data_IF_496712121501
#
_entry.id   IF_496712121501
#
_cell.length_a   1.000
_cell.length_b   1.000
_cell.length_c   1.000
_cell.angle_alpha   90.00
_cell.angle_beta   90.00
_cell.angle_gamma   90.00
#
_symmetry.space_group_name_H-M   'P 1'
#
loop_
_entity.id
_entity.type
_entity.pdbx_description
1 polymer ?
#
# COMPACT_ATOMS: atom_id res chain seq x y z
N UNK A 1 -6.29 3.91 11.43
CA UNK A 1 -5.29 5.30 11.40
C UNK A 1 -6.13 6.71 10.88
N UNK A 2 -5.96 7.45 11.77
CA UNK A 2 -6.91 8.96 11.52
C UNK A 2 -5.66 9.68 10.95
N UNK A 3 -6.56 10.37 10.03
CA UNK A 3 -5.92 11.54 8.62
C UNK A 3 -5.46 12.65 10.25
N UNK A 4 -4.53 13.13 9.49
CA UNK A 4 -4.18 14.17 10.39
C UNK A 4 -5.35 15.69 10.49
N UNK A 5 -6.20 16.10 9.69
CA UNK A 5 -6.92 16.45 9.33
C UNK A 5 -8.64 16.46 10.91
N UNK A 6 -8.27 14.72 10.82
CA UNK A 6 -9.37 14.14 11.72
C UNK A 6 -8.75 13.77 13.37
N UNK A 7 -7.42 13.59 13.32
CA UNK A 7 -7.17 13.48 14.52
C UNK A 7 -7.09 15.13 14.87
N UNK A 8 -6.86 16.36 14.90
CA UNK A 8 -6.63 17.58 14.95
C UNK A 8 -8.21 17.98 15.11
N UNK A 9 -9.31 17.65 14.74
CA UNK A 9 -10.70 17.79 14.96
C UNK A 9 -10.71 16.94 15.95
N UNK A 10 -11.05 15.45 16.45
CA UNK A 10 -10.87 15.32 17.72
C UNK A 10 -10.53 15.98 18.81
N UNK A 11 -8.86 16.26 18.72
CA UNK A 11 -8.27 17.18 19.99
C UNK A 11 -8.51 18.24 20.11
N UNK A 12 -9.71 19.09 18.90
CA UNK A 12 -10.29 20.09 19.38
C UNK A 12 -11.54 19.80 19.96
N UNK A 13 -12.14 18.84 19.80
CA UNK A 13 -13.17 18.43 20.53
C UNK A 13 -12.40 17.95 21.77
N UNK A 14 -11.69 17.60 22.23
CA UNK A 14 -11.47 17.02 23.31
C UNK A 14 -10.68 18.33 24.20
N UNK A 15 -10.24 19.63 23.75
CA UNK A 15 -10.04 20.80 24.11
C UNK A 15 -11.33 21.15 24.83
N UNK A 16 -12.29 21.53 23.78
CA UNK A 16 -13.34 21.66 24.37
C UNK A 16 -14.48 20.99 25.67
N UNK A 17 -14.28 19.92 25.60
CA UNK A 17 -14.41 18.70 26.62
C UNK A 17 -13.85 19.45 27.94
N UNK A 18 -12.25 19.26 27.85
CA UNK A 18 -11.93 19.94 29.11
C UNK A 18 -12.05 21.54 29.31
N UNK A 19 -12.92 22.57 28.53
CA UNK A 19 -13.05 23.54 29.18
C UNK A 19 -14.39 23.44 30.29
N UNK A 20 -15.32 22.72 29.32
CA UNK A 20 -16.31 22.12 30.02
C UNK A 20 -16.78 21.46 31.35
N UNK A 21 -15.97 20.31 31.12
CA UNK A 21 -15.78 19.33 32.47
C UNK A 21 -14.98 20.35 33.60
N UNK A 22 -14.15 21.13 33.12
CA UNK A 22 -13.46 22.36 34.14
C UNK A 22 -14.36 23.24 34.69
N UNK A 23 -14.78 24.00 34.03
CA UNK A 23 -15.80 24.82 33.94
C UNK A 23 -17.24 24.29 35.58
N UNK A 24 -17.47 23.21 34.57
CA UNK A 24 -18.62 22.44 35.90
C UNK A 24 -17.65 22.00 37.06
N UNK A 25 -16.75 21.37 37.12
CA UNK A 25 -16.51 20.93 38.44
C UNK A 25 -15.91 21.99 39.13
N UNK A 26 -15.23 23.08 38.71
CA UNK A 26 -14.75 24.12 39.53
C UNK A 26 -16.52 25.11 40.06
N UNK A 27 -17.20 25.04 39.94
CA UNK A 27 -18.34 25.55 40.01
C UNK A 27 -19.18 24.91 41.11
N UNK A 28 -19.08 23.17 41.33
CA UNK A 28 -19.40 22.31 41.71
C UNK A 28 -18.86 22.11 43.34
N UNK A 29 -17.51 22.88 43.37
CA UNK A 29 -16.81 22.81 44.17
C UNK A 29 -16.48 24.05 44.47
N UNK A 30 -17.39 25.37 44.25
CA UNK A 30 -16.90 26.38 44.17
C UNK A 30 -17.51 26.79 46.07
N UNK A 31 -16.86 27.68 46.79
CA UNK A 31 -17.35 28.03 48.04
C UNK A 31 -17.73 29.10 47.66
N UNK A 32 -19.11 29.69 48.17
CA UNK A 32 -19.66 31.36 47.89
C UNK A 32 -18.94 32.28 49.04
N UNK A 33 -18.18 33.04 47.87
CA UNK A 33 -17.89 34.25 48.83
C UNK A 33 -18.94 34.91 50.07
N UNK A 34 -18.22 34.93 50.71
CA UNK A 34 -18.84 36.14 51.94
C UNK A 34 -18.76 37.67 51.62
N UNK A 35 -19.71 38.48 51.76
CA UNK A 35 -19.92 39.77 51.57
C UNK A 35 -19.84 40.39 52.83
N UNK A 36 -19.10 41.57 53.24
CA UNK A 36 -19.23 42.03 54.67
C UNK A 36 -21.04 42.49 54.90
N UNK A 37 -21.75 41.75 55.91
CA UNK A 37 -22.79 42.60 56.30
C UNK A 37 -23.53 41.25 55.89
N UNK A 38 -23.16 40.05 55.25
CA UNK A 38 -23.81 39.12 54.91
C UNK A 38 -23.49 37.87 55.45
N UNK A 39 -23.50 37.80 56.31
CA UNK A 39 -23.31 36.44 57.55
C UNK A 39 -24.70 35.24 57.26
N UNK A 40 -24.57 35.12 56.26
CA UNK A 40 -25.74 33.57 55.74
C UNK A 40 -24.93 32.83 56.85
N UNK A 41 -25.54 31.96 57.99
CA UNK A 41 -25.41 31.27 58.53
C UNK A 41 -25.25 29.65 57.96
N UNK A 42 -24.96 29.67 57.00
CA UNK A 42 -24.64 28.15 56.08
C UNK A 42 -23.77 27.25 56.80
N UNK A 43 -24.19 26.02 57.34
CA UNK A 43 -24.14 24.87 57.50
C UNK A 43 -22.70 24.78 57.11
N UNK A 44 -21.30 24.45 57.61
CA UNK A 44 -20.57 24.18 57.14
C UNK A 44 -20.22 22.27 56.80
N UNK A 45 -20.13 22.56 55.24
CA UNK A 45 -20.13 20.93 54.62
C UNK A 45 -18.80 20.48 54.90
N UNK A 46 -18.93 19.54 54.58
CA UNK A 46 -17.37 18.91 55.33
C UNK A 46 -16.08 19.18 53.69
N UNK A 47 -15.00 20.09 54.19
CA UNK A 47 -14.25 20.05 53.06
C UNK A 47 -13.78 18.66 53.06
N UNK A 48 -13.92 18.17 52.12
CA UNK A 48 -13.16 16.89 51.35
C UNK A 48 -11.73 17.49 50.35
N UNK A 49 -10.68 16.69 51.10
CA UNK A 49 -9.12 17.12 50.61
C UNK A 49 -9.51 17.44 48.75
N UNK A 50 -8.89 19.06 48.69
CA UNK A 50 -9.34 19.68 47.36
C UNK A 50 -8.25 19.17 46.70
N UNK A 51 -8.37 17.96 46.40
CA UNK A 51 -7.87 18.21 44.66
C UNK A 51 -7.33 19.85 44.06
N UNK A 52 -6.15 19.99 43.80
CA UNK A 52 -6.24 21.13 42.79
C UNK A 52 -6.48 20.90 41.26
N UNK A 53 -8.01 21.25 41.50
CA UNK A 53 -8.71 20.49 40.03
C UNK A 53 -8.41 21.86 38.95
N UNK A 54 -8.19 23.26 39.34
CA UNK A 54 -7.74 24.35 38.52
C UNK A 54 -6.21 24.11 37.94
N UNK A 55 -5.39 23.58 38.74
CA UNK A 55 -3.75 23.21 37.99
C UNK A 55 -4.03 22.49 37.25
N UNK A 56 -4.94 21.27 37.50
CA UNK A 56 -4.92 20.01 36.92
C UNK A 56 -5.61 20.30 35.58
N UNK A 57 -7.20 20.91 35.41
CA UNK A 57 -7.29 21.57 34.67
C UNK A 57 -7.11 22.54 33.82
N UNK A 58 -6.56 23.22 34.08
CA UNK A 58 -5.20 24.27 33.32
C UNK A 58 -3.99 23.66 32.73
N UNK A 59 -3.02 22.07 33.72
CA UNK A 59 -2.27 21.34 33.06
C UNK A 59 -3.31 21.08 31.56
N UNK A 60 -4.23 20.19 31.48
CA UNK A 60 -5.17 19.44 30.90
C UNK A 60 -5.03 20.49 29.46
N UNK A 61 -5.08 21.58 29.54
CA UNK A 61 -6.02 22.51 28.52
C UNK A 61 -4.98 22.79 27.62
N UNK A 62 -3.99 23.43 28.73
CA UNK A 62 -2.39 23.84 28.16
C UNK A 62 -1.34 22.58 27.06
N UNK A 63 -1.85 21.15 28.13
CA UNK A 63 -1.44 20.26 26.50
C UNK A 63 -1.92 20.31 25.76
N UNK A 64 -3.28 20.11 26.02
CA UNK A 64 -4.15 19.93 24.69
C UNK A 64 -4.29 20.53 23.51
N UNK A 65 -3.66 22.17 24.05
CA UNK A 65 -3.90 23.54 23.10
C UNK A 65 -2.38 23.29 22.12
N UNK A 66 -1.08 22.92 22.81
CA UNK A 66 0.18 22.50 22.39
C UNK A 66 0.27 21.45 21.52
N UNK A 67 -0.71 20.20 21.41
CA UNK A 67 -1.11 19.32 20.78
C UNK A 67 -1.90 19.83 19.75
N UNK A 68 -2.75 20.39 19.41
CA UNK A 68 -3.36 21.18 18.40
C UNK A 68 -2.50 21.99 17.59
N UNK A 69 -1.39 22.79 18.34
CA UNK A 69 -0.09 23.52 17.72
C UNK A 69 0.76 23.27 16.82
N UNK A 70 1.35 21.75 17.92
CA UNK A 70 1.79 20.71 16.94
C UNK A 70 0.88 20.17 15.85
N UNK A 71 0.04 19.72 15.99
CA UNK A 71 -0.60 19.04 14.71
C UNK A 71 -1.09 20.09 13.73
N UNK A 72 -1.43 21.31 13.96
CA UNK A 72 -1.32 22.28 13.11
C UNK A 72 0.04 22.15 12.16
N UNK A 73 0.89 22.59 12.79
CA UNK A 73 2.43 22.24 12.21
C UNK A 73 2.77 21.21 11.31
N UNK A 74 2.16 20.46 11.48
CA UNK A 74 2.31 19.14 10.98
C UNK A 74 1.31 18.94 9.43
N UNK A 75 0.36 19.43 9.16
CA UNK A 75 -0.46 19.73 8.42
C UNK A 75 0.59 19.99 6.94
N UNK A 76 0.28 19.11 5.77
CA UNK A 76 0.57 19.18 4.53
C UNK A 76 0.36 20.80 4.15
N UNK A 77 1.83 20.84 3.37
CA UNK A 77 1.85 22.75 3.44
C UNK A 77 0.40 23.48 2.20
N UNK A 78 -0.46 23.58 2.74
CA UNK A 78 -0.90 24.00 1.96
C UNK A 78 -1.01 25.46 0.23
N UNK A 79 0.39 25.55 0.30
CA UNK A 79 1.54 26.21 -0.75
C UNK A 79 1.10 25.65 -1.96
N UNK A 80 1.00 23.88 -2.47
CA UNK A 80 0.79 23.12 -2.89
C UNK A 80 -0.70 23.85 -3.40
N UNK A 81 -0.44 24.86 -4.97
CA UNK A 81 -1.35 24.93 -6.00
C UNK A 81 -1.93 23.63 -6.32
N UNK A 82 -2.99 23.34 -6.52
CA UNK A 82 -3.92 22.81 -7.38
C UNK A 82 -3.28 21.91 -8.75
N UNK A 83 -2.82 22.89 -9.15
CA UNK A 83 -1.98 22.35 -10.48
C UNK A 83 -0.42 22.11 -10.35
N UNK A 84 0.49 22.66 -9.55
CA UNK A 84 1.29 22.13 -8.71
C UNK A 84 1.39 20.46 -7.94
N UNK A 85 -0.13 20.46 -7.54
CA UNK A 85 -0.13 19.03 -7.23
C UNK A 85 -0.35 18.35 -8.25
N UNK A 86 -1.30 18.93 -9.09
CA UNK A 86 -1.59 18.03 -10.39
C UNK A 86 -0.43 17.33 -11.26
N UNK A 87 0.11 18.36 -11.37
CA UNK A 87 1.81 17.84 -12.29
C UNK A 87 2.68 17.20 -11.03
N UNK A 88 2.76 17.07 -10.11
CA UNK A 88 3.24 16.24 -8.92
C UNK A 88 2.58 14.82 -8.99
N UNK A 89 1.59 14.69 -8.90
CA UNK A 89 0.72 13.49 -9.38
C UNK A 89 1.38 12.86 -10.93
N UNK A 90 0.74 13.23 -11.29
CA UNK A 90 1.61 13.22 -13.50
C UNK A 90 3.26 12.46 -13.24
N UNK A 91 3.67 13.28 -12.54
CA UNK A 91 5.58 12.77 -12.44
C UNK A 91 5.55 11.25 -11.67
N UNK A 92 4.98 11.19 -10.61
CA UNK A 92 4.80 10.26 -9.54
C UNK A 92 4.31 9.50 -10.21
N UNK A 93 3.10 9.33 -11.40
CA UNK A 93 2.65 8.15 -12.20
C UNK A 93 3.40 7.59 -13.03
N UNK A 94 3.93 8.44 -13.46
CA UNK A 94 5.33 8.17 -14.93
C UNK A 94 6.99 7.52 -14.65
N UNK A 95 7.05 8.13 -12.75
CA UNK A 95 7.87 7.00 -12.00
C UNK A 95 7.67 6.10 -12.12
N UNK A 96 6.20 5.85 -11.32
CA UNK A 96 5.53 4.46 -11.16
C UNK A 96 5.27 3.32 -12.54
N UNK A 97 5.43 3.98 -13.32
CA UNK A 97 5.21 2.93 -14.45
C UNK A 97 6.84 2.72 -15.24
N UNK A 98 7.75 3.80 -15.00
CA UNK A 98 9.03 3.26 -15.54
C UNK A 98 9.78 2.21 -14.40
N UNK A 99 9.10 2.58 -13.14
CA UNK A 99 9.86 1.67 -11.97
C UNK A 99 9.15 -0.16 -12.24
N UNK A 100 7.96 0.58 -13.02
CA UNK A 100 6.94 -1.08 -12.50
C UNK A 100 7.32 -1.86 -13.68
N UNK A 101 8.24 -0.77 -15.05
CA UNK A 101 8.84 -1.31 -16.10
C UNK A 101 10.61 -2.11 -16.11
N UNK A 102 11.13 -1.75 -14.76
CA UNK A 102 12.07 -1.98 -14.82
C UNK A 102 12.21 -3.03 -14.11
N UNK A 103 11.41 -3.42 -12.85
CA UNK A 103 10.74 -4.30 -11.94
C UNK A 103 10.48 -5.55 -13.09
N UNK A 104 10.16 -5.50 -14.29
CA UNK A 104 9.37 -6.94 -15.00
C UNK A 104 10.46 -7.07 -15.92
N UNK A 105 11.23 -6.37 -16.03
CA UNK A 105 12.43 -6.35 -16.55
C UNK A 105 13.48 -7.18 -15.70
N UNK A 106 13.84 -7.25 -14.80
CA UNK A 106 14.57 -7.85 -14.17
C UNK A 106 13.77 -8.97 -13.05
N UNK A 107 12.59 -9.04 -13.46
CA UNK A 107 11.75 -10.44 -13.04
C UNK A 107 12.51 -11.33 -14.18
N UNK A 108 12.06 -10.74 -15.65
CA UNK A 108 12.09 -11.64 -16.75
C UNK A 108 13.13 -12.23 -17.11
N UNK A 109 14.49 -11.65 -16.08
CA UNK A 109 16.02 -11.72 -16.32
C UNK A 109 16.18 -12.96 -14.80
N UNK A 110 15.50 -12.76 -13.81
CA UNK A 110 15.27 -13.71 -12.89
C UNK A 110 14.76 -15.25 -13.21
N UNK A 111 13.60 -14.93 -14.15
CA UNK A 111 13.15 -16.24 -14.53
C UNK A 111 13.89 -16.79 -15.30
N UNK A 112 14.20 -16.38 -16.21
CA UNK A 112 15.14 -17.37 -17.19
C UNK A 112 16.75 -17.78 -16.83
N UNK A 113 17.10 -16.75 -15.91
CA UNK A 113 18.02 -17.58 -14.95
C UNK A 113 17.68 -19.10 -14.41
N UNK A 114 16.41 -18.75 -13.30
CA UNK A 114 15.62 -20.18 -12.78
C UNK A 114 15.75 -21.27 -13.39
N UNK A 115 15.25 -21.04 -14.88
CA UNK A 115 14.95 -22.74 -15.83
C UNK A 115 16.75 -22.60 -16.36
N UNK A 116 17.58 -21.87 -16.62
CA UNK A 116 18.90 -21.85 -17.00
C UNK A 116 19.74 -23.27 -15.73
N UNK A 117 19.32 -22.89 -14.66
CA UNK A 117 19.81 -23.22 -13.01
C UNK A 117 18.63 -24.69 -13.53
N UNK A 118 17.78 -24.39 -13.53
CA UNK A 118 16.50 -26.23 -13.26
C UNK A 118 17.35 -26.89 -14.47
N UNK A 119 17.10 -26.81 -15.36
CA UNK A 119 17.85 -27.54 -17.03
C UNK A 119 19.27 -28.31 -16.59
N UNK A 120 20.32 -27.06 -15.87
CA UNK A 120 21.66 -27.68 -15.14
C UNK A 120 21.37 -28.79 -14.85
N UNK A 121 20.50 -28.61 -13.22
CA UNK A 121 20.27 -29.57 -12.37
C UNK A 121 19.51 -30.70 -12.82
N UNK A 122 18.66 -30.79 -14.25
CA UNK A 122 18.11 -31.80 -14.32
C UNK A 122 19.26 -32.21 -15.10
N UNK A 123 20.11 -31.76 -16.02
CA UNK A 123 20.81 -32.97 -17.01
C UNK A 123 21.92 -33.25 -16.14
N UNK A 124 22.49 -32.74 -14.93
CA UNK A 124 22.80 -33.86 -13.54
C UNK A 124 22.50 -34.50 -12.99
N UNK A 125 20.94 -34.62 -12.71
CA UNK A 125 20.41 -35.59 -11.83
C UNK A 125 20.64 -36.74 -13.13
N UNK A 126 20.26 -36.65 -14.38
CA UNK A 126 20.13 -37.43 -15.51
C UNK A 126 21.41 -38.09 -16.16
N UNK A 127 22.83 -37.20 -15.96
CA UNK A 127 24.14 -38.35 -15.89
C UNK A 127 23.94 -38.79 -14.68
N UNK A 128 23.77 -37.95 -13.58
CA UNK A 128 23.81 -39.76 -12.20
C UNK A 128 23.09 -40.62 -12.37
N UNK A 129 22.09 -40.44 -12.90
CA UNK A 129 21.27 -41.73 -13.60
C UNK A 129 21.53 -42.86 -14.29
N UNK A 130 21.93 -42.17 -15.68
CA UNK A 130 22.62 -43.17 -16.44
C UNK A 130 24.39 -43.60 -16.03
N UNK A 131 24.48 -43.15 -15.83
CA UNK A 131 26.13 -43.66 -14.98
C UNK A 131 25.91 -44.91 -13.46
N UNK A 132 24.87 -44.68 -13.34
CA UNK A 132 24.04 -45.59 -12.44
C UNK A 132 23.58 -47.25 -13.22
N UNK A 133 23.45 -46.63 -14.35
CA UNK A 133 22.66 -47.77 -15.12
C UNK A 133 23.58 -48.38 -16.06
N UNK A 134 24.49 -49.21 -16.35
CA UNK A 134 25.38 -49.41 -17.27
C UNK A 134 24.16 -50.70 -18.29
N UNK A 135 23.59 -50.89 -19.34
CA UNK A 135 23.55 -51.52 -19.99
C UNK A 135 24.78 -51.91 -20.85
N UNK A 136 24.80 -53.00 -20.47
CA UNK A 136 25.88 -54.01 -21.23
C UNK A 136 25.60 -54.20 -22.36
N UNK A 137 26.70 -54.11 -23.97
CA UNK A 137 26.45 -54.77 -24.66
C UNK A 137 27.51 -56.36 -24.62
N UNK A 138 26.65 -57.10 -24.93
CA UNK A 138 27.35 -58.73 -24.62
C UNK A 138 27.78 -58.52 -25.92
N UNK A 139 29.09 -59.48 -26.44
CA UNK A 139 29.56 -59.86 -27.31
C UNK A 139 28.77 -60.42 -28.29
N UNK A 140 28.56 -60.64 -29.95
CA UNK A 140 27.87 -61.81 -30.44
C UNK A 140 28.84 -61.26 -31.41
N UNK A 141 29.13 -61.77 -32.39
CA UNK A 141 29.02 -63.02 -33.63
C UNK A 141 29.62 -61.89 -34.83
N UNK A 142 31.03 -62.14 -35.63
CA UNK A 142 31.01 -61.75 -37.06
C UNK A 142 29.80 -63.11 -37.96
N UNK A 143 28.87 -62.28 -38.99
CA UNK A 143 29.03 -62.92 -40.18
C UNK A 143 28.64 -62.28 -41.49
N UNK A 144 29.60 -62.40 -41.87
CA UNK A 144 29.64 -62.19 -43.54
C UNK A 144 28.16 -62.15 -44.27
N UNK A 145 27.57 -61.54 -44.82
CA UNK A 145 27.22 -61.63 -45.83
C UNK A 145 26.93 -60.78 -47.20
N UNK A 146 27.04 -60.96 -48.76
CA UNK A 146 27.04 -60.21 -49.73
C UNK A 146 25.91 -60.41 -50.32
N UNK A 147 25.28 -59.07 -51.10
CA UNK A 147 24.59 -58.96 -51.95
C UNK A 147 24.00 -57.83 -52.05
N UNK A 148 24.47 -57.47 -52.99
CA UNK A 148 24.13 -56.12 -54.17
C UNK A 148 22.52 -56.51 -54.43
N UNK A 149 21.97 -55.07 -54.85
CA UNK A 149 21.14 -54.66 -55.91
C UNK A 149 20.17 -53.57 -55.85
N UNK A 150 20.08 -52.48 -56.55
CA UNK A 150 19.41 -51.74 -57.33
C UNK A 150 18.27 -50.84 -56.62
N UNK A 151 18.51 -49.34 -57.02
CA UNK A 151 17.70 -48.48 -57.63
C UNK A 151 15.92 -47.96 -57.49
N UNK A 152 15.90 -46.46 -57.24
CA UNK A 152 15.30 -45.88 -57.76
C UNK A 152 14.39 -44.94 -56.59
N UNK A 153 13.75 -44.01 -56.50
CA UNK A 153 13.95 -42.25 -56.99
C UNK A 153 12.20 -41.71 -56.44
N UNK A 154 12.63 -40.19 -56.65
CA UNK A 154 11.98 -38.90 -56.32
C UNK A 154 10.98 -39.55 -54.94
N UNK A 155 10.19 -38.54 -54.75
CA UNK A 155 9.96 -36.94 -55.32
C UNK A 155 9.60 -35.82 -53.86
N UNK A 156 10.68 -34.31 -54.33
CA UNK A 156 9.74 -33.33 -53.69
C UNK A 156 8.41 -32.91 -53.57
N UNK A 157 7.42 -32.93 -52.51
CA UNK A 157 6.30 -32.37 -53.02
C UNK A 157 6.73 -30.66 -51.93
N UNK A 158 6.42 -29.49 -51.99
CA UNK A 158 6.00 -28.29 -51.83
C UNK A 158 4.57 -28.16 -51.06
N UNK A 159 4.32 -27.53 -50.02
CA UNK A 159 3.00 -26.00 -49.79
C UNK A 159 3.27 -25.71 -48.62
N UNK A 160 3.13 -24.12 -48.43
CA UNK A 160 3.01 -23.14 -48.58
C UNK A 160 1.84 -23.13 -47.63
N UNK A 161 1.44 -22.01 -47.00
CA UNK A 161 0.42 -20.72 -47.10
C UNK A 161 0.56 -19.94 -46.08
N UNK A 162 0.15 -18.98 -46.21
CA UNK A 162 0.50 -17.09 -45.83
C UNK A 162 -0.99 -17.35 -44.65
N UNK A 163 -0.97 -16.50 -43.97
CA UNK A 163 -2.18 -15.65 -43.38
C UNK A 163 -1.88 -15.12 -42.44
N UNK A 164 -1.55 -13.84 -42.27
CA UNK A 164 -1.93 -12.39 -42.29
C UNK A 164 -2.69 -11.97 -41.04
N UNK A 165 -2.20 -11.21 -40.52
CA UNK A 165 -2.66 -10.34 -38.74
C UNK A 165 -4.00 -9.42 -40.04
N UNK A 166 -4.54 -9.13 -38.78
CA UNK A 166 -5.11 -7.62 -38.21
C UNK A 166 -5.71 -7.56 -37.14
N UNK A 167 -4.99 -6.15 -36.46
CA UNK A 167 -5.86 -5.97 -35.21
C UNK A 167 -7.02 -5.21 -35.13
N UNK A 168 -8.03 -5.31 -34.20
CA UNK A 168 -9.04 -4.06 -33.80
C UNK A 168 -9.48 -3.67 -32.21
N UNK A 169 -8.54 -3.02 -31.46
CA UNK A 169 -9.66 -2.64 -30.33
C UNK A 169 -10.44 -1.63 -30.68
N UNK A 170 -11.70 -1.80 -29.44
CA UNK A 170 -12.65 -0.90 -29.38
C UNK A 170 -12.98 -0.54 -27.98
N UNK A 171 -12.87 0.84 -27.84
CA UNK A 171 -12.97 1.84 -26.97
C UNK A 171 -14.52 1.63 -26.47
N UNK A 172 -14.48 1.72 -24.85
CA UNK A 172 -15.45 2.97 -23.84
C UNK A 172 -15.46 3.91 -24.25
N UNK A 173 -16.98 4.80 -24.71
CA UNK A 173 -17.65 5.89 -24.09
C UNK A 173 -17.82 5.98 -22.93
N UNK A 174 -17.78 7.23 -22.47
CA UNK A 174 -18.95 7.47 -21.41
C UNK A 174 -19.41 8.77 -21.49
N UNK A 175 -21.11 8.38 -21.33
CA UNK A 175 -22.21 9.20 -21.37
C UNK A 175 -22.16 10.94 -20.42
N UNK A 176 -21.97 12.03 -20.60
CA UNK A 176 -22.55 13.01 -19.98
C UNK A 176 -23.99 13.21 -20.04
N UNK A 177 -24.44 13.24 -18.57
CA UNK A 177 -25.72 14.00 -18.30
C UNK A 177 -25.76 14.67 -17.19
N UNK A 178 -26.21 16.12 -17.02
CA UNK A 178 -26.12 17.04 -16.30
C UNK A 178 -27.73 16.73 -16.00
N UNK A 179 -27.64 17.27 -14.08
CA UNK A 179 -28.86 17.81 -13.70
C UNK A 179 -28.80 18.84 -12.97
N UNK A 180 -28.44 19.75 -13.41
CA UNK A 180 -29.84 21.00 -13.21
C UNK A 180 -30.36 21.00 -11.59
N UNK A 181 -29.69 22.22 -11.31
CA UNK A 181 -30.74 22.68 -10.06
C UNK A 181 -31.77 23.77 -10.72
N UNK A 182 -32.85 23.47 -9.81
CA UNK A 182 -33.57 24.48 -9.45
C UNK A 182 -34.85 24.46 -8.22
N UNK A 183 -34.58 25.79 -8.35
CA UNK A 183 -35.72 26.89 -7.38
C UNK A 183 -36.19 26.47 -6.31
#
# INVERSE_FOLDING_TARGET
>A
MADRLTQLQDTVNQQAEHFCNSVGILQQYSTPSKFPGFDRIGTPQPHQPQEDYAALFATLIIRCAKDIDTLIESLPSEESSQELQVASLSRLEQENLEAGEQLEEVVRQGEALLQRIQAALQDIAQSQLDMQNPIAPTASSLNSGINSTQFQQEAFTSNSVSGNGSNSHASHTPEASAASISQ
#
